data_IF_914769176891
#
_entry.id   IF_914769176891
#
_cell.length_a   1.000
_cell.length_b   1.000
_cell.length_c   1.000
_cell.angle_alpha   90.00
_cell.angle_beta   90.00
_cell.angle_gamma   90.00
#
_symmetry.space_group_name_H-M   'P 1'
#
loop_
_entity.id
_entity.type
_entity.pdbx_description
1 polymer ?
#
# COMPACT_ATOMS: atom_id res chain seq x y z
N UNK A 1 8.94 -3.64 -16.68
CA UNK A 1 9.11 -3.29 -14.74
C UNK A 1 8.96 -1.72 -14.39
N UNK A 2 7.74 -1.63 -14.04
CA UNK A 2 7.59 -0.20 -13.62
C UNK A 2 8.28 -0.13 -12.03
N UNK A 3 8.88 0.82 -11.96
CA UNK A 3 10.25 1.37 -10.85
C UNK A 3 9.20 2.49 -9.96
N UNK A 4 8.72 2.13 -8.73
CA UNK A 4 8.43 3.16 -8.07
C UNK A 4 10.02 3.51 -7.07
N UNK A 5 10.41 4.86 -7.19
CA UNK A 5 11.34 5.20 -6.59
C UNK A 5 11.03 5.44 -4.76
N UNK A 6 11.99 5.70 -4.05
CA UNK A 6 11.77 6.26 -2.98
C UNK A 6 11.22 7.64 -2.72
N UNK A 7 11.60 8.65 -3.34
CA UNK A 7 11.29 10.20 -3.67
C UNK A 7 9.81 10.57 -3.89
N UNK A 8 9.35 9.61 -5.12
CA UNK A 8 8.00 9.47 -5.24
C UNK A 8 6.98 9.17 -3.81
N UNK A 9 7.35 7.90 -3.24
CA UNK A 9 6.71 7.57 -2.16
C UNK A 9 7.03 8.86 -0.70
N UNK A 10 8.26 9.46 -0.22
CA UNK A 10 8.30 10.75 0.27
C UNK A 10 7.24 11.47 0.13
N UNK A 11 7.49 12.15 -1.74
CA UNK A 11 6.30 13.08 -1.87
C UNK A 11 5.19 12.89 -1.38
N UNK A 12 4.68 11.52 -1.85
CA UNK A 12 3.08 11.06 -1.13
C UNK A 12 2.92 11.00 0.08
N UNK A 13 3.85 10.59 0.83
CA UNK A 13 3.55 9.96 2.19
C UNK A 13 4.24 10.64 3.41
N UNK A 14 4.71 11.75 2.85
CA UNK A 14 5.51 12.36 4.05
C UNK A 14 7.27 11.72 4.52
N UNK A 15 7.29 10.27 3.80
CA UNK A 15 8.35 9.48 4.70
C UNK A 15 8.59 8.43 3.78
N UNK A 16 9.10 7.58 3.31
CA UNK A 16 9.67 6.79 2.03
C UNK A 16 8.93 5.84 3.06
N UNK A 17 9.56 5.48 4.40
CA UNK A 17 9.67 4.19 5.88
C UNK A 17 7.96 4.08 5.66
N UNK A 18 7.31 5.21 5.98
CA UNK A 18 6.05 5.10 6.08
C UNK A 18 4.62 4.81 4.97
N UNK A 19 5.23 5.11 3.44
CA UNK A 19 4.97 4.96 2.17
C UNK A 19 5.16 3.18 1.98
N UNK A 20 5.94 2.50 2.40
CA UNK A 20 6.36 1.73 2.14
C UNK A 20 5.29 0.58 3.39
N UNK A 21 5.09 0.93 4.74
CA UNK A 21 4.42 0.26 5.48
C UNK A 21 2.36 0.61 5.34
N UNK A 22 2.40 1.24 4.58
CA UNK A 22 1.06 1.64 3.92
C UNK A 22 0.57 0.74 2.85
N UNK A 23 1.54 0.95 1.92
CA UNK A 23 1.27 0.07 0.49
C UNK A 23 1.36 -1.50 1.22
N UNK A 24 2.15 -2.00 1.78
CA UNK A 24 2.37 -3.67 2.29
C UNK A 24 1.54 -3.62 3.28
N UNK A 25 0.40 -2.39 4.06
CA UNK A 25 -0.51 -3.33 4.69
C UNK A 25 -1.63 -3.38 3.78
N UNK A 26 -2.10 -2.33 2.57
CA UNK A 26 -3.10 -2.06 1.69
C UNK A 26 -3.04 -3.31 0.84
N UNK A 27 -1.73 -4.40 0.52
CA UNK A 27 -1.17 -5.33 -0.35
C UNK A 27 -1.89 -6.26 0.28
N UNK A 28 -1.69 -6.71 1.90
CA UNK A 28 -2.40 -8.07 2.45
C UNK A 28 -3.92 -7.47 2.73
N UNK A 29 -3.94 -6.66 2.98
CA UNK A 29 -5.57 -6.69 2.89
C UNK A 29 -6.59 -7.01 1.79
N UNK A 30 -6.09 -6.38 0.50
CA UNK A 30 -6.43 -7.41 -0.82
C UNK A 30 -6.06 -8.30 -0.93
N UNK A 31 -5.03 -9.13 -0.27
CA UNK A 31 -4.84 -10.78 -0.58
C UNK A 31 -5.29 -11.12 0.19
N UNK A 32 -6.23 -10.52 1.25
CA UNK A 32 -7.15 -11.89 2.06
C UNK A 32 -8.12 -12.32 1.65
N UNK A 33 -8.73 -11.51 0.57
CA UNK A 33 -10.07 -11.61 0.04
C UNK A 33 -9.53 -12.64 -1.10
N UNK A 34 -10.81 -13.70 -1.72
CA UNK A 34 -10.85 -14.66 -2.50
C UNK A 34 -10.38 -14.61 -3.83
N UNK A 35 -9.51 -15.20 -4.57
CA UNK A 35 -9.03 -14.26 -5.70
C UNK A 35 -9.72 -15.28 -6.85
N UNK A 36 -10.45 -14.87 -7.56
CA UNK A 36 -11.13 -15.64 -8.83
C UNK A 36 -9.85 -15.80 -9.50
N UNK A 37 -10.15 -17.09 -10.35
CA UNK A 37 -9.10 -17.65 -10.81
C UNK A 37 -8.97 -17.43 -12.45
N UNK A 38 -10.01 -17.26 -12.74
CA UNK A 38 -10.45 -16.17 -14.16
C UNK A 38 -9.89 -14.59 -14.15
N UNK A 39 -9.51 -14.43 -13.41
CA UNK A 39 -8.82 -12.97 -13.55
C UNK A 39 -7.38 -12.76 -13.30
N UNK A 40 -6.75 -13.09 -14.42
CA UNK A 40 -5.59 -12.61 -14.30
C UNK A 40 -5.06 -11.41 -14.47
N UNK A 41 -3.81 -11.46 -13.03
CA UNK A 41 -3.34 -9.67 -12.48
C UNK A 41 -2.30 -9.65 -13.56
N UNK A 42 -2.47 -8.02 -14.04
CA UNK A 42 -1.23 -8.02 -14.91
C UNK A 42 0.19 -7.76 -14.00
N UNK A 43 -0.34 -7.76 -13.02
CA UNK A 43 0.94 -7.01 -11.98
C UNK A 43 0.56 -7.50 -9.93
N UNK A 44 1.69 -8.09 -9.43
CA UNK A 44 1.60 -8.43 -8.29
C UNK A 44 1.23 -7.29 -7.01
N UNK A 45 0.26 -7.63 -6.61
CA UNK A 45 -0.76 -7.01 -5.64
C UNK A 45 0.34 -5.70 -4.71
N UNK A 46 1.50 -6.01 -4.95
CA UNK A 46 2.50 -5.07 -3.73
C UNK A 46 3.10 -4.17 -4.51
N UNK A 47 3.26 -4.64 -6.03
CA UNK A 47 3.92 -3.55 -7.70
C UNK A 47 2.44 -2.97 -7.45
N UNK A 48 1.00 -2.96 -7.14
CA UNK A 48 0.11 -2.41 -7.49
C UNK A 48 -0.37 -0.79 -6.72
N UNK A 49 -0.03 -1.37 -5.33
CA UNK A 49 -0.31 -0.58 -4.31
C UNK A 49 0.67 -0.27 -3.98
N UNK A 50 2.06 -0.01 -4.05
CA UNK A 50 3.40 0.88 -4.43
C UNK A 50 2.65 2.07 -5.56
N UNK A 51 2.43 1.36 -7.05
CA UNK A 51 1.92 2.58 -8.09
C UNK A 51 0.88 3.09 -7.73
N UNK A 52 -0.18 2.89 -6.45
CA UNK A 52 -1.64 3.55 -6.10
C UNK A 52 -1.01 4.31 -5.47
N UNK A 53 -0.10 4.17 -4.57
CA UNK A 53 0.14 5.31 -3.62
C UNK A 53 1.00 6.25 -3.97
N UNK A 54 1.74 6.56 -4.81
CA UNK A 54 2.62 6.84 -5.92
C UNK A 54 1.87 8.10 -6.49
N UNK A 55 1.10 7.47 -7.15
CA UNK A 55 -0.14 8.34 -7.91
C UNK A 55 -1.28 8.92 -7.20
N UNK A 56 -1.33 8.90 -5.91
CA UNK A 56 -2.22 9.75 -5.14
C UNK A 56 -3.57 9.43 -5.01
N UNK A 57 -3.78 7.72 -5.49
CA UNK A 57 -5.20 7.11 -5.71
C UNK A 57 -5.14 6.38 -4.53
N UNK A 58 -4.19 5.62 -3.95
CA UNK A 58 -4.06 4.98 -2.56
C UNK A 58 -4.33 6.61 -1.18
N UNK A 59 -5.52 6.37 -0.43
CA UNK A 59 -5.52 7.64 0.29
C UNK A 59 -5.73 6.27 1.74
N UNK A 60 -4.70 6.98 2.88
CA UNK A 60 -4.88 6.57 4.10
C UNK A 60 -4.86 7.56 5.42
N UNK A 61 -5.25 7.24 6.55
CA UNK A 61 -5.42 8.08 7.42
C UNK A 61 -4.76 6.89 8.60
N UNK A 62 -3.67 8.07 9.72
CA UNK A 62 -2.90 7.40 10.87
C UNK A 62 -3.89 7.60 12.16
N UNK A 63 -4.28 6.31 12.56
CA UNK A 63 -5.20 6.45 13.33
C UNK A 63 -3.91 5.72 14.64
N UNK A 64 -3.84 6.21 16.02
CA UNK A 64 -3.50 5.66 16.90
C UNK A 64 -4.10 4.73 17.58
N UNK A 65 -3.52 3.88 18.09
CA UNK A 65 -4.35 2.15 18.93
C UNK A 65 -4.12 3.15 19.97
N UNK A 66 -5.44 2.95 20.25
CA UNK A 66 -6.06 2.77 21.87
C UNK A 66 -5.07 1.91 22.59
N UNK A 67 -4.76 2.53 23.70
CA UNK A 67 -3.99 1.44 24.89
C UNK A 67 -5.29 1.11 25.74
N UNK A 68 -5.19 -0.37 25.72
CA UNK A 68 -5.81 -1.06 26.74
C UNK A 68 -5.16 -0.61 28.42
N UNK A 69 -5.72 0.46 28.40
CA UNK A 69 -5.60 0.71 30.64
C UNK A 69 -5.76 -1.01 30.89
N UNK A 70 -4.93 -1.18 31.91
CA UNK A 70 -4.16 -2.81 32.20
C UNK A 70 -4.48 -2.17 33.47
#
# INVERSE_FOLDING_TARGET
MHIVTPNELAYRAGNKYLGVLVAAKFARFVNDFPRDPSVEFEKKLTTSALEELALGRLTYRLIRRRRHET
#
